data_IF_606374154082
#
_entry.id   IF_606374154082
#
_cell.length_a   1.000
_cell.length_b   1.000
_cell.length_c   1.000
_cell.angle_alpha   90.00
_cell.angle_beta   90.00
_cell.angle_gamma   90.00
#
_symmetry.space_group_name_H-M   'P 1'
#
loop_
_entity.id
_entity.type
_entity.pdbx_description
1 polymer ?
#
# COMPACT_ATOMS: atom_id res chain seq x y z
N UNK A 1 16.33 1.75 0.98
CA UNK A 1 15.38 1.98 2.20
C UNK A 1 14.02 2.80 1.18
N UNK A 2 12.91 2.59 1.55
CA UNK A 2 12.02 3.33 0.77
C UNK A 2 11.04 3.85 2.18
N UNK A 3 10.86 5.32 2.69
CA UNK A 3 10.45 6.19 3.70
C UNK A 3 9.00 6.72 3.21
N UNK A 4 8.19 6.27 3.45
CA UNK A 4 6.58 6.66 3.41
C UNK A 4 6.59 7.63 4.79
N UNK A 5 5.88 9.46 4.14
CA UNK A 5 6.01 10.15 5.33
C UNK A 5 4.48 10.90 5.11
N UNK A 6 3.74 10.72 6.53
CA UNK A 6 2.68 11.36 6.09
C UNK A 6 2.57 12.84 6.20
N UNK A 7 0.62 13.31 5.63
CA UNK A 7 0.86 14.54 5.17
C UNK A 7 0.82 15.63 6.46
N UNK A 8 0.47 15.33 7.57
CA UNK A 8 1.04 16.31 8.94
C UNK A 8 2.32 16.12 9.44
N UNK A 9 3.19 15.28 8.71
CA UNK A 9 4.58 15.35 9.04
C UNK A 9 4.89 16.37 8.05
N UNK A 10 4.93 16.03 7.07
CA UNK A 10 5.67 17.27 5.52
C UNK A 10 4.94 18.78 5.57
N UNK A 11 3.51 18.53 6.09
CA UNK A 11 2.56 20.19 6.08
C UNK A 11 2.36 20.57 7.40
N UNK A 12 2.44 21.47 7.80
CA UNK A 12 1.88 22.11 9.35
C UNK A 12 0.76 22.20 9.03
N UNK A 13 -0.12 22.51 10.42
CA UNK A 13 -1.43 22.83 10.30
C UNK A 13 -1.91 24.24 9.99
N UNK A 14 -0.62 25.04 9.76
CA UNK A 14 -0.73 26.33 8.51
C UNK A 14 -1.01 26.38 7.26
N UNK A 15 -0.20 25.26 6.88
CA UNK A 15 -0.50 24.50 5.64
C UNK A 15 0.72 24.93 4.75
N UNK A 16 1.56 25.48 5.53
CA UNK A 16 2.84 25.28 5.22
C UNK A 16 3.92 23.80 5.28
N UNK A 17 5.08 24.01 4.60
CA UNK A 17 6.12 22.96 4.58
C UNK A 17 6.75 22.98 5.49
N UNK A 18 6.74 21.75 6.54
CA UNK A 18 7.51 21.59 7.09
C UNK A 18 8.99 21.20 7.02
N UNK A 19 10.02 22.55 6.52
CA UNK A 19 11.31 22.32 6.13
C UNK A 19 12.21 22.09 6.73
N UNK A 20 11.79 21.96 8.41
CA UNK A 20 12.89 21.41 9.69
C UNK A 20 12.43 19.91 9.36
N UNK A 21 11.51 19.81 9.50
CA UNK A 21 11.19 17.87 9.56
C UNK A 21 11.82 17.77 7.84
N UNK A 22 11.71 18.27 6.79
CA UNK A 22 12.78 17.83 5.33
C UNK A 22 13.96 17.82 5.25
N UNK A 23 14.58 18.77 5.94
CA UNK A 23 16.31 19.31 6.51
C UNK A 23 16.78 18.26 7.22
N UNK A 24 15.64 17.37 8.34
CA UNK A 24 16.20 16.18 9.11
C UNK A 24 16.68 15.19 8.36
N UNK A 25 15.13 15.12 7.41
CA UNK A 25 15.11 13.84 6.89
C UNK A 25 16.73 13.92 5.91
N UNK A 26 16.31 15.15 5.09
CA UNK A 26 18.14 15.01 4.21
C UNK A 26 19.24 15.00 4.90
N UNK A 27 19.20 15.45 6.23
CA UNK A 27 20.74 15.08 7.20
C UNK A 27 20.58 13.39 7.66
N UNK A 28 19.64 12.38 7.39
CA UNK A 28 19.64 11.22 7.87
C UNK A 28 19.84 10.67 6.34
N UNK A 29 19.09 10.89 5.29
CA UNK A 29 19.35 10.78 3.84
C UNK A 29 21.14 10.72 3.36
N UNK A 30 22.07 11.61 3.88
CA UNK A 30 23.36 11.94 3.69
C UNK A 30 24.03 10.73 4.61
N UNK A 31 23.57 10.38 5.90
CA UNK A 31 23.99 9.45 6.49
C UNK A 31 23.77 8.23 6.15
N UNK A 32 22.78 7.69 5.98
CA UNK A 32 22.43 6.74 5.31
C UNK A 32 23.33 6.37 3.99
N UNK A 33 23.48 7.09 3.20
CA UNK A 33 24.39 6.92 2.27
C UNK A 33 25.71 6.81 2.32
N UNK A 34 26.23 7.29 3.26
CA UNK A 34 27.43 6.91 4.02
C UNK A 34 27.65 5.35 4.80
N UNK A 35 26.52 5.04 4.89
CA UNK A 35 26.40 3.76 5.75
C UNK A 35 26.25 2.72 4.37
N UNK A 36 26.13 3.17 2.94
CA UNK A 36 26.03 2.29 1.77
C UNK A 36 24.17 2.30 1.37
N UNK A 37 23.48 3.03 1.93
CA UNK A 37 21.97 2.71 1.97
C UNK A 37 21.45 3.48 0.57
N UNK A 38 20.89 3.09 0.19
CA UNK A 38 20.04 4.72 -0.84
C UNK A 38 18.80 4.36 -0.42
N UNK A 39 18.16 6.03 -0.37
CA UNK A 39 16.65 6.21 0.00
C UNK A 39 15.85 6.54 -1.28
N UNK A 40 14.53 6.34 -1.07
CA UNK A 40 13.35 6.27 -1.80
C UNK A 40 12.37 7.12 -0.95
N UNK A 41 12.03 8.31 -1.21
CA UNK A 41 11.20 8.93 -0.26
C UNK A 41 10.01 8.53 -1.18
N UNK A 42 8.50 8.48 0.00
CA UNK A 42 6.83 8.52 -0.69
C UNK A 42 6.24 9.56 0.24
N UNK A 43 6.41 10.90 -0.31
CA UNK A 43 5.59 12.23 0.15
C UNK A 43 4.38 12.27 0.15
N UNK A 44 3.54 12.61 1.16
CA UNK A 44 2.08 12.99 0.93
C UNK A 44 1.85 14.85 1.26
N UNK A 45 1.08 15.28 1.09
CA UNK A 45 0.56 17.11 1.39
C UNK A 45 0.30 17.56 0.90
N UNK A 46 0.33 17.53 -0.87
CA UNK A 46 0.18 17.98 -1.69
C UNK A 46 -1.12 19.39 -1.77
N UNK A 47 -2.23 18.33 -1.57
CA UNK A 47 -3.05 19.05 -1.70
C UNK A 47 -3.50 19.68 -0.34
N UNK A 48 -2.78 19.28 0.41
CA UNK A 48 -2.70 20.15 2.53
C UNK A 48 -1.54 21.35 1.72
N UNK A 49 -0.28 21.47 1.31
CA UNK A 49 0.17 22.55 0.82
C UNK A 49 -0.60 23.85 -0.37
N UNK A 50 -1.54 22.95 -1.42
CA UNK A 50 -1.93 24.05 -2.50
C UNK A 50 -3.35 24.81 -2.27
N UNK A 51 -4.12 24.16 -1.26
CA UNK A 51 -5.83 24.52 -1.26
C UNK A 51 -5.21 26.07 -0.49
N UNK A 52 -4.24 26.60 0.36
CA UNK A 52 -4.32 27.85 0.80
C UNK A 52 -3.60 28.96 -0.02
N UNK A 53 -2.67 27.98 -1.05
CA UNK A 53 -2.05 29.00 -1.85
C UNK A 53 -3.11 29.22 -2.92
N UNK A 54 -4.16 28.68 -3.68
CA UNK A 54 -5.21 28.84 -4.35
C UNK A 54 -6.11 29.66 -4.11
N UNK A 55 -6.17 30.22 -2.69
CA UNK A 55 -7.19 30.99 -1.75
C UNK A 55 -8.48 30.04 -1.11
N UNK A 56 -8.43 29.10 -1.06
CA UNK A 56 -9.07 28.38 -0.52
C UNK A 56 -8.54 28.63 1.11
N UNK A 57 -10.06 28.89 1.89
CA UNK A 57 -9.99 29.14 3.55
C UNK A 57 -9.86 27.43 4.35
N UNK A 58 -10.25 26.17 3.56
CA UNK A 58 -10.40 25.44 3.77
C UNK A 58 -10.36 24.18 2.48
N UNK A 59 -9.46 22.87 2.97
CA UNK A 59 -9.63 21.88 1.73
C UNK A 59 -10.77 21.37 1.43
N UNK A 60 -11.34 21.77 -0.12
CA UNK A 60 -12.49 21.30 -0.84
C UNK A 60 -12.69 19.81 -0.52
N UNK A 61 -14.03 19.69 -0.30
CA UNK A 61 -14.91 18.53 -0.57
C UNK A 61 -15.89 18.63 -0.81
N UNK A 62 -15.77 17.29 -1.98
CA UNK A 62 -16.67 16.88 -2.89
C UNK A 62 -16.64 17.45 -3.92
N UNK A 63 -15.44 18.52 -4.27
CA UNK A 63 -15.09 19.19 -5.39
C UNK A 63 -13.51 18.77 -6.04
N UNK A 64 -14.00 17.23 -6.88
CA UNK A 64 -12.64 16.97 -7.43
C UNK A 64 -11.47 17.45 -8.36
N UNK A 65 -12.12 18.70 -9.06
CA UNK A 65 -10.87 19.92 -9.92
C UNK A 65 -10.75 20.50 -9.04
N UNK A 66 -11.07 21.11 -7.85
CA UNK A 66 -10.76 21.67 -6.96
C UNK A 66 -9.65 20.91 -6.35
N UNK A 67 -9.82 19.63 -5.59
CA UNK A 67 -9.02 19.24 -5.12
C UNK A 67 -7.43 18.49 -6.05
N UNK A 68 -7.71 18.40 -7.27
CA UNK A 68 -6.55 17.99 -8.73
C UNK A 68 -6.27 19.37 -8.52
N UNK A 69 -6.43 20.77 -8.49
CA UNK A 69 -6.19 21.75 -8.89
C UNK A 69 -4.98 22.32 -7.46
N UNK A 70 -5.38 21.78 -6.57
CA UNK A 70 -4.58 22.02 -4.70
C UNK A 70 -3.21 21.10 -5.12
N UNK A 71 -3.89 19.78 -5.62
CA UNK A 71 -2.83 18.90 -5.76
C UNK A 71 -1.02 19.48 -6.37
N UNK A 72 -2.26 19.95 -7.43
CA UNK A 72 -0.72 20.22 -8.73
C UNK A 72 0.14 21.18 -8.20
N UNK A 73 -0.86 22.84 -7.74
CA UNK A 73 0.02 23.90 -7.16
C UNK A 73 1.25 23.19 -5.83
N UNK A 74 0.24 22.71 -5.22
CA UNK A 74 1.44 22.12 -3.73
C UNK A 74 2.19 20.62 -4.07
N UNK A 75 2.19 20.25 -5.16
CA UNK A 75 3.14 19.57 -5.69
C UNK A 75 4.19 20.02 -5.80
N UNK A 76 4.92 21.08 -6.96
CA UNK A 76 5.65 22.00 -6.83
C UNK A 76 6.23 22.77 -5.56
N UNK A 77 5.58 23.20 -4.69
CA UNK A 77 6.20 23.62 -3.61
C UNK A 77 6.62 23.02 -2.41
N UNK A 78 5.73 21.59 -2.59
CA UNK A 78 6.67 20.62 -1.92
C UNK A 78 7.98 19.93 -2.52
N UNK A 79 8.10 20.07 -3.83
CA UNK A 79 9.27 19.44 -5.01
C UNK A 79 10.39 20.26 -5.07
N UNK A 80 9.80 21.63 -4.58
CA UNK A 80 10.74 22.42 -4.16
C UNK A 80 11.80 22.57 -2.88
N UNK A 81 10.73 22.00 -2.13
CA UNK A 81 11.10 22.21 -0.44
C UNK A 81 12.15 20.77 -0.14
N UNK A 82 12.13 19.56 -0.59
CA UNK A 82 12.63 18.46 -1.05
C UNK A 82 14.01 19.02 -1.63
N UNK A 83 14.35 19.56 -2.90
CA UNK A 83 15.11 20.05 -3.69
C UNK A 83 16.12 20.83 -3.59
N UNK A 84 15.63 22.12 -2.59
CA UNK A 84 16.31 22.80 -2.09
C UNK A 84 16.91 22.02 -0.34
N UNK A 85 16.55 21.25 0.23
CA UNK A 85 16.61 20.81 1.33
C UNK A 85 18.10 19.64 1.38
N UNK A 86 17.83 18.59 0.29
CA UNK A 86 18.98 17.81 -0.09
C UNK A 86 19.82 18.27 -1.25
N UNK A 87 19.43 19.04 -1.58
CA UNK A 87 20.58 19.80 -2.25
C UNK A 87 21.91 20.54 -1.83
N UNK A 88 21.46 21.05 -0.37
CA UNK A 88 22.06 21.87 0.50
C UNK A 88 23.30 20.68 1.20
N UNK A 89 22.70 19.78 1.07
CA UNK A 89 23.65 18.25 1.63
C UNK A 89 24.33 17.42 0.43
N UNK A 90 24.25 17.78 -0.68
CA UNK A 90 25.06 17.74 -1.80
C UNK A 90 24.12 16.14 -2.27
N UNK A 91 22.86 15.77 -2.34
CA UNK A 91 21.82 14.96 -2.62
C UNK A 91 21.06 15.81 -3.72
N UNK A 92 21.19 14.94 -4.85
CA UNK A 92 20.07 15.06 -5.92
C UNK A 92 18.85 14.39 -5.56
N UNK A 93 17.84 15.40 -5.70
CA UNK A 93 16.03 14.84 -5.51
C UNK A 93 15.77 14.35 -7.31
N UNK A 94 14.71 13.64 -7.45
CA UNK A 94 14.37 13.79 -8.63
C UNK A 94 12.63 12.92 -8.17
N UNK A 95 11.64 14.13 -8.79
CA UNK A 95 10.23 14.09 -8.95
C UNK A 95 9.90 13.42 -9.92
N UNK A 96 9.10 12.05 -9.11
CA UNK A 96 8.09 10.72 -9.47
C UNK A 96 7.02 10.87 -9.23
N UNK A 97 6.17 10.90 -10.57
CA UNK A 97 4.43 10.71 -10.06
C UNK A 97 3.70 9.83 -10.54
N UNK A 98 3.14 8.85 -9.95
CA UNK A 98 2.83 7.34 -9.99
C UNK A 98 1.38 7.41 -9.95
N UNK A 99 0.76 6.99 -10.66
CA UNK A 99 -0.66 6.80 -10.52
C UNK A 99 -0.91 4.76 -10.05
N UNK A 100 -1.56 4.51 -9.36
CA UNK A 100 -2.19 2.82 -9.42
C UNK A 100 -2.64 2.58 -10.75
N UNK A 101 -3.44 2.53 -11.92
CA UNK A 101 -3.81 2.99 -12.73
C UNK A 101 -2.78 2.69 -13.75
N UNK A 102 -1.32 4.30 -13.46
CA UNK A 102 -0.11 3.29 -14.85
C UNK A 102 0.39 2.26 -14.42
N UNK A 103 0.45 2.13 -13.14
CA UNK A 103 1.19 0.74 -12.12
C UNK A 103 0.51 -0.54 -12.70
N UNK A 104 -0.55 -0.48 -13.24
CA UNK A 104 -1.56 -1.50 -13.20
C UNK A 104 -1.37 -2.04 -14.36
N UNK A 105 -0.67 -1.60 -15.59
CA UNK A 105 -0.29 -1.84 -16.73
C UNK A 105 1.24 -2.47 -16.87
N UNK A 106 1.95 -3.96 -17.40
CA UNK A 106 2.76 -4.08 -16.96
C UNK A 106 3.41 -3.64 -17.96
N UNK A 107 3.67 -2.63 -18.77
CA UNK A 107 4.55 -2.04 -19.30
C UNK A 107 4.55 -0.81 -18.96
N UNK A 108 3.69 0.32 -18.28
CA UNK A 108 4.20 1.10 -17.27
C UNK A 108 4.53 0.59 -16.04
N UNK A 109 4.52 -0.44 -15.39
CA UNK A 109 4.72 -0.76 -14.06
C UNK A 109 6.40 -1.24 -14.28
N UNK A 110 6.83 -1.55 -15.93
CA UNK A 110 8.21 -2.23 -15.71
C UNK A 110 8.73 -0.53 -16.33
N UNK A 111 8.31 0.32 -17.08
CA UNK A 111 8.97 1.41 -17.20
C UNK A 111 9.37 2.22 -15.69
N UNK A 112 8.32 2.46 -14.70
CA UNK A 112 8.15 2.43 -13.67
C UNK A 112 9.35 2.32 -12.43
N UNK A 113 9.62 1.06 -12.59
CA UNK A 113 10.78 0.02 -12.04
C UNK A 113 12.07 0.44 -12.30
N UNK A 114 12.20 0.49 -14.18
CA UNK A 114 13.34 1.00 -14.78
C UNK A 114 13.82 1.97 -14.40
N UNK A 115 13.18 3.35 -14.80
CA UNK A 115 13.25 4.67 -14.38
C UNK A 115 14.01 5.15 -13.07
N UNK A 116 12.97 4.33 -11.50
CA UNK A 116 13.24 4.49 -10.26
C UNK A 116 14.77 3.43 -9.82
N UNK A 117 14.98 2.86 -10.57
CA UNK A 117 16.12 2.01 -10.16
C UNK A 117 17.20 2.56 -11.02
N UNK A 118 17.44 3.12 -11.74
CA UNK A 118 18.24 4.05 -12.15
C UNK A 118 18.40 5.12 -11.94
N UNK A 119 17.84 5.88 -11.28
CA UNK A 119 17.77 6.92 -10.95
C UNK A 119 18.73 6.71 -9.17
N UNK A 120 18.26 5.98 -8.69
CA UNK A 120 18.49 5.02 -7.11
C UNK A 120 20.09 4.79 -7.76
N UNK A 121 20.77 4.19 -8.76
CA UNK A 121 22.06 3.60 -9.12
C UNK A 121 22.66 4.90 -9.62
N UNK A 122 22.34 5.88 -10.06
CA UNK A 122 22.67 7.54 -10.14
C UNK A 122 23.02 8.41 -9.04
N UNK A 123 23.03 7.45 -8.12
CA UNK A 123 22.68 7.93 -6.34
C UNK A 123 21.91 9.56 -6.39
N UNK A 124 20.71 9.61 -7.05
CA UNK A 124 19.52 10.27 -6.67
C UNK A 124 18.60 9.75 -5.60
N UNK A 125 18.02 10.78 -5.08
CA UNK A 125 17.07 10.53 -3.96
C UNK A 125 15.35 10.68 -5.16
N UNK A 126 14.66 9.53 -5.50
CA UNK A 126 13.40 9.89 -6.10
C UNK A 126 12.63 10.31 -5.14
N UNK A 127 11.99 11.23 -5.23
CA UNK A 127 10.37 11.67 -4.14
C UNK A 127 9.59 11.39 -5.20
N UNK A 128 8.75 10.14 -4.92
CA UNK A 128 7.50 9.66 -5.10
C UNK A 128 6.35 9.90 -4.81
N UNK A 129 5.06 10.69 -5.20
CA UNK A 129 4.23 10.88 -4.42
C UNK A 129 2.98 10.46 -5.76
N UNK A 130 1.39 10.37 -5.42
CA UNK A 130 0.53 10.03 -6.16
C UNK A 130 0.67 11.20 -7.22
N UNK A 131 -0.22 10.72 -8.87
CA UNK A 131 -0.31 12.11 -9.75
C UNK A 131 -1.80 12.32 -9.08
N UNK A 132 -2.01 12.91 -8.52
CA UNK A 132 -3.41 13.19 -8.09
C UNK A 132 -4.34 14.07 -8.91
N UNK A 133 -3.52 14.91 -10.09
CA UNK A 133 -3.97 15.60 -11.18
C UNK A 133 -4.76 14.32 -12.36
N UNK A 134 -4.43 13.35 -12.36
CA UNK A 134 -5.32 12.53 -13.51
C UNK A 134 -5.82 11.12 -12.63
N UNK A 135 -5.93 11.47 -11.56
CA UNK A 135 -6.33 10.25 -10.55
C UNK A 135 -8.22 10.37 -10.83
N UNK A 136 -8.98 9.45 -11.29
CA UNK A 136 -10.29 9.94 -11.76
C UNK A 136 -10.92 8.89 -10.76
N UNK A 137 -10.98 7.94 -9.85
CA UNK A 137 -11.17 7.48 -8.51
C UNK A 137 -11.64 8.66 -7.86
N UNK A 138 -12.85 8.82 -7.09
CA UNK A 138 -12.79 9.95 -6.41
C UNK A 138 -11.68 9.75 -5.24
N UNK A 139 -11.55 11.47 -4.97
CA UNK A 139 -10.10 11.03 -4.48
C UNK A 139 -10.62 10.93 -2.97
N UNK A 140 -11.32 9.80 -2.70
CA UNK A 140 -10.77 9.15 -1.05
C UNK A 140 -9.25 8.37 -0.83
N UNK A 141 -8.89 9.44 -1.28
CA UNK A 141 -7.75 9.72 -0.45
C UNK A 141 -6.75 8.61 -1.06
N UNK A 142 -5.45 9.18 -1.85
CA UNK A 142 -4.63 8.43 -1.55
C UNK A 142 -3.39 7.60 -0.72
N UNK A 143 -3.99 6.61 -0.43
CA UNK A 143 -3.09 5.70 0.48
C UNK A 143 -1.86 5.55 0.34
N UNK A 144 -0.83 6.54 0.49
CA UNK A 144 0.21 6.77 0.35
C UNK A 144 1.16 5.43 0.79
N UNK A 145 0.55 4.68 1.85
CA UNK A 145 1.26 3.65 2.52
C UNK A 145 0.89 2.55 1.41
N UNK A 146 0.07 2.46 0.51
CA UNK A 146 -0.29 1.60 -0.30
C UNK A 146 0.78 1.84 -1.24
N UNK A 147 1.12 3.08 -2.07
CA UNK A 147 1.92 3.59 -2.89
C UNK A 147 3.16 3.55 -2.34
N UNK A 148 3.94 3.15 -0.66
CA UNK A 148 4.87 3.04 -0.61
C UNK A 148 5.61 1.26 -0.47
N UNK A 149 4.44 0.39 -0.32
CA UNK A 149 4.61 -0.52 -0.27
C UNK A 149 4.68 -1.06 -2.24
N UNK A 150 3.99 -0.37 -2.84
CA UNK A 150 4.73 -0.55 -4.22
C UNK A 150 6.09 -0.26 -4.57
N UNK A 151 6.49 0.90 -4.35
CA UNK A 151 7.05 1.39 -4.55
C UNK A 151 8.62 0.76 -4.12
N UNK A 152 8.48 0.05 -2.89
CA UNK A 152 9.43 -0.89 -2.55
C UNK A 152 9.49 -2.33 -3.40
N UNK A 153 8.13 -2.66 -3.72
CA UNK A 153 8.10 -3.80 -4.63
C UNK A 153 9.06 -3.57 -5.34
N UNK A 154 8.60 -2.42 -6.71
CA UNK A 154 8.93 -2.17 -7.99
C UNK A 154 11.13 -1.61 -7.75
N UNK A 155 11.09 -1.11 -6.40
CA UNK A 155 12.58 -1.00 -6.15
C UNK A 155 13.64 -2.05 -5.36
N UNK A 156 12.45 -3.23 -4.97
CA UNK A 156 13.71 -4.35 -3.97
C UNK A 156 13.88 -4.13 -2.89
N UNK A 157 13.43 -3.17 -2.41
CA UNK A 157 13.22 -2.37 -1.02
C UNK A 157 13.63 -3.26 -0.29
N UNK A 158 14.86 -3.49 0.85
CA UNK A 158 15.26 -4.30 2.14
C UNK A 158 14.46 -3.54 2.46
N UNK A 159 14.08 -2.88 3.01
CA UNK A 159 13.12 -2.27 3.88
C UNK A 159 11.85 -0.78 3.84
N UNK A 160 10.89 -0.88 4.20
CA UNK A 160 9.96 0.47 3.98
C UNK A 160 9.65 0.79 5.63
N UNK A 161 9.94 2.09 5.74
CA UNK A 161 9.47 2.97 7.16
C UNK A 161 8.62 3.80 6.39
N UNK A 162 7.73 3.69 7.51
CA UNK A 162 6.23 4.62 7.31
C UNK A 162 6.44 5.50 8.83
N UNK A 163 7.16 6.75 8.37
CA UNK A 163 6.71 7.49 9.65
C UNK A 163 5.51 8.21 9.55
N UNK A 164 4.92 8.29 10.53
CA UNK A 164 3.63 8.44 11.43
C UNK A 164 3.76 9.11 12.54
N UNK A 165 2.84 9.72 12.49
CA UNK A 165 2.32 10.62 13.74
C UNK A 165 2.11 9.93 15.13
N UNK A 166 2.39 8.13 15.09
CA UNK A 166 2.40 7.42 15.79
C UNK A 166 3.44 7.02 16.11
N UNK A 167 3.79 6.42 17.33
CA UNK A 167 5.24 5.64 17.55
C UNK A 167 5.33 4.20 17.55
N UNK A 168 4.33 3.35 16.88
CA UNK A 168 4.16 1.96 16.29
C UNK A 168 2.48 1.64 16.53
N UNK A 169 2.43 0.04 16.73
CA UNK A 169 1.09 -0.43 16.56
C UNK A 169 1.13 -1.11 18.48
N UNK A 170 0.09 -0.83 18.48
CA UNK A 170 -0.20 -0.90 20.07
C UNK A 170 -1.42 -2.08 19.69
N UNK A 171 -1.85 -3.26 21.04
CA UNK A 171 -2.92 -3.95 20.78
C UNK A 171 -4.30 -3.81 20.90
N UNK A 172 -4.47 -2.23 20.98
CA UNK A 172 -5.60 -1.50 21.42
C UNK A 172 -5.55 0.25 21.02
N UNK A 173 -6.00 1.05 20.65
CA UNK A 173 -5.94 2.42 20.63
C UNK A 173 -5.80 3.09 22.21
N UNK A 174 -4.42 3.31 22.25
CA UNK A 174 -3.48 3.77 23.43
C UNK A 174 -4.35 4.96 24.05
N UNK A 175 -5.27 5.57 23.32
CA UNK A 175 -6.34 7.33 23.60
C UNK A 175 -7.59 6.11 24.11
N UNK A 176 -8.07 5.43 23.63
CA UNK A 176 -8.79 4.79 24.91
C UNK A 176 -9.29 3.84 25.38
N UNK A 177 -7.96 2.98 25.24
CA UNK A 177 -7.97 1.75 26.26
C UNK A 177 -6.23 2.01 26.98
N UNK A 178 -6.44 2.31 28.57
CA UNK A 178 -5.07 2.37 28.99
C UNK A 178 -4.41 1.05 29.28
N UNK A 179 -4.91 -0.15 28.82
CA UNK A 179 -4.26 -1.11 29.03
C UNK A 179 -3.82 -1.52 27.46
N UNK A 180 -4.07 -0.92 26.43
CA UNK A 180 -3.08 -1.03 25.58
C UNK A 180 -1.61 -1.20 25.53
N UNK A 181 -1.20 -2.39 25.10
CA UNK A 181 0.42 -2.64 25.17
C UNK A 181 1.17 -2.18 23.71
N UNK A 182 2.06 -2.16 23.94
CA UNK A 182 2.91 -1.49 22.44
C UNK A 182 3.49 -3.01 21.66
N UNK A 183 3.35 -3.28 20.72
CA UNK A 183 3.78 -4.66 19.73
C UNK A 183 5.00 -4.34 19.18
N UNK A 184 6.44 -4.79 19.51
CA UNK A 184 7.61 -4.44 19.43
C UNK A 184 7.53 -4.77 17.94
N UNK A 185 6.84 -6.30 17.50
CA UNK A 185 7.21 -7.28 15.97
C UNK A 185 6.06 -7.87 15.95
N UNK A 186 5.84 -8.15 14.98
CA UNK A 186 4.42 -8.45 13.79
C UNK A 186 5.15 -9.55 13.07
N UNK A 187 5.37 -10.81 13.52
CA UNK A 187 5.30 -12.01 12.61
C UNK A 187 4.63 -12.31 12.01
N UNK A 188 3.08 -12.31 11.90
CA UNK A 188 1.93 -12.77 11.60
C UNK A 188 0.73 -11.72 11.36
N UNK A 189 0.31 -11.15 10.62
CA UNK A 189 -0.72 -10.44 10.77
C UNK A 189 -1.99 -11.20 11.00
N UNK A 190 -2.43 -11.60 11.73
CA UNK A 190 -3.90 -12.33 11.92
C UNK A 190 -5.06 -11.77 12.47
N UNK A 191 -6.19 -12.02 12.88
CA UNK A 191 -7.21 -11.18 13.06
C UNK A 191 -7.33 -10.23 13.99
N UNK A 192 -6.15 -10.63 15.28
CA UNK A 192 -5.87 -9.91 16.22
C UNK A 192 -5.33 -8.58 15.95
N UNK A 193 -4.42 -8.54 15.35
CA UNK A 193 -3.40 -7.69 14.74
C UNK A 193 -4.21 -6.46 13.91
N UNK A 194 -5.40 -7.16 13.07
CA UNK A 194 -6.31 -6.31 12.49
C UNK A 194 -7.26 -5.29 13.11
N UNK A 195 -7.66 -6.29 13.97
CA UNK A 195 -8.77 -5.93 15.23
C UNK A 195 -8.19 -4.36 15.95
N UNK A 196 -6.79 -4.68 16.20
CA UNK A 196 -5.72 -3.61 16.93
C UNK A 196 -5.71 -2.18 16.05
N UNK A 197 -5.92 -2.07 15.48
CA UNK A 197 -5.84 -0.66 14.67
C UNK A 197 -7.54 -0.01 14.80
N UNK A 198 -8.39 -1.08 15.16
CA UNK A 198 -9.75 -0.22 15.48
C UNK A 198 -10.58 0.10 14.40
N UNK A 199 -11.94 0.61 14.39
CA UNK A 199 -12.54 1.12 13.76
C UNK A 199 -11.88 2.55 13.02
N UNK A 200 -11.95 2.74 11.83
CA UNK A 200 -11.34 3.87 11.04
C UNK A 200 -12.58 4.74 11.07
N UNK A 201 -13.34 4.99 12.27
CA UNK A 201 -14.35 5.99 12.30
C UNK A 201 -13.84 7.48 12.92
N UNK A 202 -12.38 7.83 12.84
CA UNK A 202 -12.21 9.31 13.70
C UNK A 202 -11.90 9.91 12.04
N UNK A 203 -12.55 10.89 11.67
CA UNK A 203 -12.63 11.79 10.28
C UNK A 203 -11.08 12.45 9.90
N UNK A 204 -10.37 12.46 10.85
CA UNK A 204 -9.41 13.73 10.02
C UNK A 204 -7.93 13.17 9.50
N UNK A 205 -7.82 12.09 9.50
CA UNK A 205 -6.80 11.40 9.00
C UNK A 205 -6.93 10.28 7.66
N UNK A 206 -6.65 10.69 6.37
CA UNK A 206 -6.91 9.34 5.61
C UNK A 206 -6.05 8.20 5.36
N UNK A 207 -5.06 7.86 6.07
CA UNK A 207 -4.16 6.67 6.54
C UNK A 207 -4.34 6.37 7.75
N UNK A 208 -5.27 5.55 8.30
CA UNK A 208 -5.45 5.49 9.75
C UNK A 208 -4.46 3.72 9.53
N UNK A 209 -3.76 3.41 10.90
CA UNK A 209 -3.89 1.86 11.52
C UNK A 209 -3.62 1.02 10.34
N UNK A 210 -4.83 0.87 10.26
CA UNK A 210 -5.30 -0.39 9.18
C UNK A 210 -4.56 -0.17 7.60
N UNK A 211 -4.86 0.64 6.92
CA UNK A 211 -4.09 0.89 6.06
C UNK A 211 -2.50 0.64 5.81
N UNK A 212 -2.11 1.02 7.43
CA UNK A 212 -0.47 0.99 7.61
C UNK A 212 -0.19 -0.73 7.23
N UNK A 213 -1.10 -1.11 8.19
CA UNK A 213 -1.33 -2.76 8.71
C UNK A 213 -1.34 -3.32 7.06
N UNK A 214 -2.20 -3.09 5.98
CA UNK A 214 -2.67 -3.66 4.85
C UNK A 214 -0.78 -3.46 4.28
N UNK A 215 -0.83 -2.09 3.73
CA UNK A 215 0.85 -1.89 2.88
C UNK A 215 1.88 -2.94 4.00
N UNK A 216 1.62 -3.04 5.02
CA UNK A 216 2.92 -4.17 5.66
C UNK A 216 2.78 -5.50 5.36
N UNK A 217 1.25 -6.20 5.29
CA UNK A 217 1.00 -7.08 5.16
C UNK A 217 1.13 -7.44 3.59
N UNK A 218 1.05 -6.36 2.61
CA UNK A 218 1.63 -6.77 1.55
C UNK A 218 3.14 -6.90 1.08
N UNK A 219 3.59 -6.21 2.15
CA UNK A 219 5.48 -5.98 2.20
C UNK A 219 6.01 -7.45 2.37
N UNK A 220 5.37 -7.73 4.07
CA UNK A 220 5.58 -9.52 4.28
C UNK A 220 5.58 -10.27 3.34
N UNK A 221 4.69 -10.31 2.40
CA UNK A 221 4.08 -11.03 1.52
C UNK A 221 5.29 -11.15 0.06
N UNK A 222 5.68 -10.02 0.00
CA UNK A 222 6.98 -9.66 -0.73
C UNK A 222 8.37 -9.60 -0.52
N UNK A 223 8.73 -10.34 1.20
CA UNK A 223 9.86 -11.00 1.75
C UNK A 223 10.04 -9.22 2.19
N UNK A 224 9.57 -8.05 2.07
CA UNK A 224 10.38 -6.66 2.56
C UNK A 224 9.97 -6.48 4.04
N UNK A 225 11.04 -6.13 4.83
CA UNK A 225 10.26 -5.96 6.36
C UNK A 225 9.81 -3.90 6.30
N UNK A 226 8.92 -4.31 7.14
CA UNK A 226 8.69 -3.05 7.48
C UNK A 226 8.83 -2.17 8.55
N UNK A 227 8.82 -0.90 9.08
CA UNK A 227 8.45 -0.60 9.89
C UNK A 227 7.36 0.71 9.92
N UNK A 228 7.13 0.88 11.54
CA UNK A 228 6.07 1.74 11.60
C UNK A 228 6.35 2.75 12.71
N UNK A 229 6.82 3.55 13.10
CA UNK A 229 7.30 4.55 14.03
C UNK A 229 7.03 6.20 13.66
N UNK A 230 6.90 6.55 14.88
CA UNK A 230 7.08 8.37 14.62
C UNK A 230 8.09 8.73 13.31
N UNK A 231 7.73 9.87 13.14
CA UNK A 231 8.50 11.48 12.55
C UNK A 231 8.99 11.64 13.47
N UNK A 232 8.61 12.06 14.98
CA UNK A 232 9.38 12.68 15.34
C UNK A 232 10.75 12.25 15.83
N UNK A 233 10.69 11.03 15.68
CA UNK A 233 11.89 9.85 16.56
C UNK A 233 13.11 10.27 15.99
N UNK A 234 13.73 10.59 16.94
CA UNK A 234 15.20 11.01 16.36
C UNK A 234 16.23 10.28 15.54
N UNK A 235 16.66 10.48 14.51
CA UNK A 235 17.96 9.76 13.81
C UNK A 235 17.13 8.00 13.56
N UNK A 236 15.86 8.48 13.43
CA UNK A 236 14.86 6.62 13.33
C UNK A 236 15.41 6.51 12.16
N UNK A 237 15.86 6.63 10.85
CA UNK A 237 16.23 5.85 9.64
C UNK A 237 17.26 5.39 9.59
N UNK A 238 18.53 6.19 10.80
CA UNK A 238 20.10 5.69 10.62
C UNK A 238 20.42 4.47 11.61
N UNK A 239 19.53 4.75 12.86
CA UNK A 239 19.30 3.70 13.67
C UNK A 239 18.87 2.60 13.13
N UNK A 240 17.58 2.43 12.47
CA UNK A 240 16.85 1.34 11.85
C UNK A 240 18.23 0.33 10.57
N UNK A 241 19.29 1.86 9.96
CA UNK A 241 19.74 1.30 8.87
C UNK A 241 20.72 0.22 9.28
N UNK A 242 21.17 0.96 10.99
CA UNK A 242 22.14 -0.28 12.35
C UNK A 242 21.84 -1.52 12.65
N UNK A 243 20.24 -1.31 12.15
CA UNK A 243 20.17 -2.51 13.26
C UNK A 243 19.47 -2.34 14.75
N UNK A 244 18.76 -1.28 14.93
CA UNK A 244 18.33 -1.09 16.01
C UNK A 244 16.79 -0.84 16.28
N UNK A 245 16.37 -1.14 17.41
CA UNK A 245 14.89 -1.29 17.35
C UNK A 245 14.41 -0.08 17.56
N UNK A 246 13.31 0.85 16.83
CA UNK A 246 12.55 2.00 16.35
C UNK A 246 11.15 1.22 16.23
N UNK A 247 10.29 1.61 16.64
CA UNK A 247 8.84 1.80 16.11
C UNK A 247 8.25 -0.17 16.12
N UNK A 248 7.01 -0.48 15.68
CA UNK A 248 6.64 -1.83 15.15
C UNK A 248 7.86 -1.94 14.25
N UNK A 249 8.26 -3.50 14.32
CA UNK A 249 8.61 -4.30 13.13
C UNK A 249 7.54 -5.27 12.25
N UNK A 250 7.65 -4.95 11.42
CA UNK A 250 6.93 -6.20 10.18
C UNK A 250 8.14 -7.27 9.85
N UNK A 251 8.27 -8.26 10.60
CA UNK A 251 9.18 -9.36 9.67
C UNK A 251 8.72 -10.38 8.92
N UNK A 252 9.29 -9.99 7.70
CA UNK A 252 8.48 -11.49 7.17
C UNK A 252 9.38 -12.97 7.48
N UNK A 253 8.32 -14.00 6.48
CA UNK A 253 8.68 -14.79 6.98
C UNK A 253 10.39 -15.64 6.70
N UNK A 254 11.42 -16.20 7.34
CA UNK A 254 12.71 -16.03 6.61
C UNK A 254 12.43 -16.93 4.81
N UNK A 255 11.67 -17.73 4.46
CA UNK A 255 11.47 -17.80 2.91
C UNK A 255 10.95 -16.79 2.43
N UNK A 256 11.90 -16.13 1.13
CA UNK A 256 11.55 -15.64 0.75
C UNK A 256 10.36 -15.90 -0.57
N UNK A 257 9.22 -15.68 -0.77
CA UNK A 257 8.21 -15.92 -2.01
C UNK A 257 8.95 -15.42 -3.10
N UNK A 258 9.39 -16.25 -3.66
CA UNK A 258 9.94 -15.22 -5.14
C UNK A 258 8.10 -15.05 -5.64
N UNK A 259 7.47 -14.05 -5.35
CA UNK A 259 6.55 -13.56 -5.66
C UNK A 259 6.90 -12.83 -7.15
N UNK A 260 6.14 -13.19 -8.25
CA UNK A 260 6.03 -12.98 -10.20
C UNK A 260 5.40 -11.52 -9.59
N UNK A 261 5.67 -10.55 -10.20
CA UNK A 261 5.95 -9.20 -10.18
C UNK A 261 4.07 -9.06 -10.42
N UNK A 262 3.85 -10.12 -11.75
CA UNK A 262 2.50 -9.69 -11.93
C UNK A 262 1.39 -10.20 -10.22
N UNK A 263 1.65 -11.01 -9.83
CA UNK A 263 0.94 -11.24 -8.41
C UNK A 263 1.33 -9.78 -7.10
N UNK A 264 2.50 -9.33 -7.38
CA UNK A 264 2.74 -8.21 -6.23
C UNK A 264 1.27 -7.09 -7.34
N UNK A 265 1.25 -7.28 -9.10
CA UNK A 265 0.53 -5.97 -9.02
C UNK A 265 -0.92 -6.51 -8.84
N UNK A 266 -1.26 -7.52 -8.82
CA UNK A 266 -2.76 -7.60 -8.21
C UNK A 266 -2.99 -7.12 -7.08
N UNK A 267 -2.10 -7.52 -5.70
CA UNK A 267 -1.90 -6.98 -4.16
C UNK A 267 -2.25 -5.34 -4.69
N UNK A 268 -1.34 -4.98 -5.44
CA UNK A 268 -1.37 -3.65 -4.92
C UNK A 268 -1.98 -2.63 -5.80
N UNK A 269 -3.18 -2.90 -7.08
CA UNK A 269 -3.32 -2.48 -8.21
C UNK A 269 -4.80 -2.15 -7.46
N UNK A 270 -5.88 -2.20 -8.70
CA UNK A 270 -7.02 -1.49 -8.10
C UNK A 270 -7.64 -2.15 -7.38
N UNK A 271 -8.25 -1.42 -6.86
CA UNK A 271 -9.83 -1.72 -5.56
C UNK A 271 -10.10 -2.61 -6.01
N UNK A 272 -10.21 -3.52 -4.92
CA UNK A 272 -11.37 -4.92 -5.62
C UNK A 272 -12.56 -4.45 -6.33
N UNK A 273 -13.16 -4.81 -7.21
CA UNK A 273 -14.66 -4.71 -7.27
C UNK A 273 -15.49 -5.44 -6.84
N UNK A 274 -15.48 -6.31 -6.25
CA UNK A 274 -15.49 -7.32 -5.32
C UNK A 274 -15.26 -8.23 -4.97
N UNK A 275 -15.92 -9.01 -3.79
CA UNK A 275 -15.05 -10.02 -2.80
C UNK A 275 -15.71 -11.55 -3.07
N UNK A 276 -15.36 -12.58 -3.02
CA UNK A 276 -15.86 -14.40 -2.41
C UNK A 276 -15.24 -14.22 -1.40
N UNK A 277 -16.57 -14.83 -0.61
CA UNK A 277 -16.46 -15.91 0.49
C UNK A 277 -15.89 -17.37 0.29
N UNK A 278 -15.40 -17.78 1.17
CA UNK A 278 -14.74 -19.31 0.82
C UNK A 278 -14.84 -19.86 2.00
N UNK A 279 -14.74 -21.09 1.64
CA UNK A 279 -14.90 -22.37 2.82
C UNK A 279 -13.68 -22.78 3.38
N UNK A 280 -13.36 -22.95 4.30
CA UNK A 280 -12.32 -23.21 5.26
C UNK A 280 -11.25 -24.03 4.62
N UNK A 281 -12.02 -25.03 3.64
CA UNK A 281 -10.89 -25.64 2.67
C UNK A 281 -10.37 -25.64 1.71
N UNK A 282 -11.03 -24.51 1.17
CA UNK A 282 -10.43 -23.89 0.08
C UNK A 282 -9.58 -22.86 0.54
N UNK A 283 -9.90 -22.13 2.05
CA UNK A 283 -9.27 -21.03 2.36
C UNK A 283 -7.81 -21.86 2.35
N UNK A 284 -7.61 -22.97 3.45
CA UNK A 284 -6.63 -24.12 3.89
C UNK A 284 -5.75 -24.36 2.30
N UNK A 285 -6.31 -24.58 1.28
CA UNK A 285 -5.84 -25.08 -0.10
C UNK A 285 -4.60 -23.85 -0.69
N UNK A 286 -6.01 -22.51 -0.55
CA UNK A 286 -5.28 -21.44 -1.04
C UNK A 286 -3.89 -20.90 -0.68
N UNK A 287 -3.63 -21.20 0.91
CA UNK A 287 -3.05 -20.47 1.93
C UNK A 287 -1.87 -22.14 1.99
N UNK A 288 -2.19 -22.86 2.16
CA UNK A 288 -1.10 -24.11 1.83
C UNK A 288 -0.36 -24.52 0.66
N UNK A 289 -1.11 -24.72 -0.05
CA UNK A 289 -0.60 -25.37 -1.28
C UNK A 289 -0.59 -24.64 -2.40
N UNK A 290 -1.13 -22.91 -2.72
CA UNK A 290 -1.08 -22.11 -3.98
C UNK A 290 -1.51 -22.64 -5.48
N UNK A 291 -2.75 -23.16 -4.46
CA UNK A 291 -4.17 -23.77 -5.71
C UNK A 291 -4.76 -22.96 -5.80
N UNK A 292 -5.52 -22.43 -7.46
CA UNK A 292 -6.19 -21.93 -7.95
C UNK A 292 -7.79 -21.86 -7.09
N UNK A 293 -8.52 -21.15 -6.79
CA UNK A 293 -9.95 -20.72 -6.22
C UNK A 293 -10.92 -21.70 -7.19
N UNK A 294 -11.59 -22.82 -7.28
CA UNK A 294 -12.96 -23.22 -8.00
C UNK A 294 -13.89 -23.18 -7.15
N UNK A 295 -15.16 -22.87 -7.93
CA UNK A 295 -16.50 -22.14 -7.70
C UNK A 295 -16.98 -23.40 -6.25
N UNK A 296 -16.26 -24.82 -6.13
CA UNK A 296 -16.98 -25.52 -5.43
C UNK A 296 -16.77 -24.89 -3.89
N UNK A 297 -15.42 -24.13 -3.80
CA UNK A 297 -14.84 -23.50 -2.68
C UNK A 297 -15.61 -22.26 -2.11
N UNK A 298 -16.19 -21.66 -3.41
CA UNK A 298 -17.12 -20.20 -2.72
C UNK A 298 -18.34 -20.72 -2.30
N UNK A 299 -18.33 -20.02 -1.18
CA UNK A 299 -19.72 -19.70 -0.28
C UNK A 299 -20.88 -18.58 -0.58
N UNK A 300 -20.09 -17.47 -1.04
CA UNK A 300 -21.09 -16.40 -1.58
C UNK A 300 -20.42 -15.10 -2.08
N UNK A 301 -20.95 -14.77 -3.35
CA UNK A 301 -20.36 -13.75 -4.07
C UNK A 301 -20.57 -12.00 -3.88
N UNK A 302 -19.64 -11.42 -3.67
CA UNK A 302 -20.49 -9.74 -3.26
C UNK A 302 -20.05 -8.72 -3.92
N UNK A 303 -20.66 -7.46 -4.35
CA UNK A 303 -20.21 -6.53 -5.76
C UNK A 303 -20.84 -7.23 -7.25
N UNK A 304 -20.29 -5.92 -7.76
CA UNK A 304 -20.75 -6.34 -9.33
C UNK A 304 -19.65 -6.10 -10.43
N UNK A 305 -19.03 -7.69 -10.56
CA UNK A 305 -18.07 -7.32 -11.25
C UNK A 305 -17.49 -8.35 -12.91
N UNK A 306 -16.69 -7.95 -13.55
CA UNK A 306 -16.99 -8.49 -15.36
C UNK A 306 -15.36 -9.58 -14.65
N UNK A 307 -15.53 -10.31 -15.59
CA UNK A 307 -14.32 -11.16 -16.00
C UNK A 307 -12.94 -10.26 -15.99
N UNK A 308 -12.07 -10.67 -15.27
CA UNK A 308 -10.76 -9.90 -15.48
C UNK A 308 -10.75 -8.66 -14.52
N UNK A 309 -11.61 -8.81 -13.54
CA UNK A 309 -11.65 -7.62 -12.04
C UNK A 309 -10.97 -7.88 -11.34
N UNK A 310 -10.11 -7.19 -10.39
CA UNK A 310 -9.95 -7.80 -9.38
C UNK A 310 -10.73 -8.30 -8.25
N UNK A 311 -10.70 -8.84 -7.39
CA UNK A 311 -11.44 -9.56 -6.47
C UNK A 311 -10.81 -10.23 -4.77
N UNK A 312 -11.40 -9.30 -4.02
CA UNK A 312 -10.92 -10.08 -2.66
C UNK A 312 -11.29 -11.43 -2.20
N UNK A 313 -10.75 -12.25 -1.80
CA UNK A 313 -11.03 -13.46 -1.27
C UNK A 313 -10.70 -13.77 -0.12
N UNK A 314 -12.22 -13.59 0.61
CA UNK A 314 -12.21 -13.61 2.30
C UNK A 314 -12.50 -14.88 2.87
N UNK A 315 -12.22 -15.43 3.97
CA UNK A 315 -12.49 -16.60 4.71
C UNK A 315 -13.73 -16.38 5.45
N UNK A 316 -14.06 -17.61 5.93
CA UNK A 316 -15.37 -17.59 6.80
C UNK A 316 -15.62 -16.77 8.28
N UNK A 317 -14.88 -15.92 8.21
CA UNK A 317 -14.22 -14.45 9.37
C UNK A 317 -14.82 -13.19 8.72
N UNK A 318 -14.61 -13.29 7.18
CA UNK A 318 -14.41 -11.96 6.56
C UNK A 318 -13.25 -11.21 6.28
N UNK A 319 -12.02 -12.03 6.52
CA UNK A 319 -10.59 -11.73 6.79
C UNK A 319 -10.09 -12.08 5.08
N UNK A 320 -9.67 -11.30 4.82
CA UNK A 320 -8.78 -11.40 3.21
C UNK A 320 -7.90 -12.10 3.23
N UNK A 321 -7.80 -13.19 2.77
CA UNK A 321 -6.54 -14.01 2.39
C UNK A 321 -6.16 -14.39 1.58
N UNK A 322 -6.27 -14.13 0.37
CA UNK A 322 -5.78 -13.49 -1.20
C UNK A 322 -6.87 -12.36 -2.19
N UNK A 323 -6.12 -12.10 -2.73
CA UNK A 323 -6.73 -10.97 -4.13
C UNK A 323 -6.30 -11.92 -5.12
N UNK A 324 -7.38 -11.68 -6.36
CA UNK A 324 -6.61 -12.45 -7.44
C UNK A 324 -7.75 -11.60 -8.95
N UNK A 325 -7.65 -12.38 -10.07
CA UNK A 325 -8.80 -11.74 -11.36
C UNK A 325 -9.62 -12.94 -11.47
N UNK A 326 -11.02 -12.14 -11.48
CA UNK A 326 -11.97 -13.24 -12.04
C UNK A 326 -12.01 -13.91 -13.17
N UNK A 327 -12.24 -15.15 -13.36
CA UNK A 327 -12.37 -15.80 -14.71
C UNK A 327 -13.72 -15.88 -15.25
N UNK A 328 -14.77 -15.16 -14.40
CA UNK A 328 -15.46 -15.02 -15.01
C UNK A 328 -16.48 -13.65 -14.32
N UNK A 329 -18.00 -13.43 -14.60
CA UNK A 329 -18.77 -12.13 -14.18
C UNK A 329 -19.29 -12.49 -13.16
N UNK A 330 -19.74 -11.72 -12.31
CA UNK A 330 -19.90 -11.92 -11.11
C UNK A 330 -21.26 -12.86 -10.95
N UNK A 331 -22.19 -12.28 -11.66
CA UNK A 331 -23.19 -13.39 -12.02
C UNK A 331 -23.15 -14.72 -11.94
N UNK A 332 -22.17 -15.12 -13.18
CA UNK A 332 -21.64 -16.51 -13.52
C UNK A 332 -21.04 -17.13 -11.77
N UNK A 333 -19.90 -16.13 -11.20
CA UNK A 333 -19.54 -17.05 -10.53
C UNK A 333 -20.32 -17.39 -9.35
N UNK A 334 -21.93 -16.38 -9.10
CA UNK A 334 -22.97 -16.83 -7.96
C UNK A 334 -23.69 -17.92 -8.28
N UNK A 335 -23.82 -17.58 -9.41
CA UNK A 335 -24.58 -19.04 -10.10
C UNK A 335 -23.76 -20.58 -9.73
N UNK A 336 -22.38 -20.07 -9.76
CA UNK A 336 -21.18 -21.64 -9.91
C UNK A 336 -20.97 -21.77 -8.51
N UNK A 337 -21.04 -20.87 -7.27
CA UNK A 337 -20.95 -21.41 -6.38
C UNK A 337 -21.52 -22.49 -5.52
N UNK A 338 -20.52 -23.39 -4.81
CA UNK A 338 -20.54 -24.46 -4.47
C UNK A 338 -21.01 -25.22 -4.83
N UNK A 339 -20.80 -25.33 -6.30
CA UNK A 339 -21.11 -26.14 -7.71
C UNK A 339 -19.83 -27.00 -7.62
N UNK A 340 -19.69 -28.35 -8.01
CA UNK A 340 -18.71 -29.26 -8.11
C UNK A 340 -18.40 -29.08 -9.88
N UNK A 341 -17.51 -29.52 -10.51
CA UNK A 341 -17.28 -29.14 -11.39
C UNK A 341 -17.99 -30.14 -12.79
N UNK A 342 -18.31 -31.05 -12.41
CA UNK A 342 -19.30 -31.75 -13.18
C UNK A 342 -20.63 -31.24 -13.59
N UNK A 343 -21.18 -31.04 -12.18
CA UNK A 343 -22.61 -29.82 -11.92
C UNK A 343 -22.49 -28.54 -13.33
N UNK A 344 -21.51 -28.15 -13.25
CA UNK A 344 -20.96 -26.68 -13.67
C UNK A 344 -21.01 -26.88 -15.57
N UNK A 345 -20.54 -28.33 -15.81
CA UNK A 345 -20.41 -29.12 -16.91
C UNK A 345 -21.26 -29.06 -17.84
N UNK A 346 -22.36 -29.52 -16.69
CA UNK A 346 -23.92 -29.73 -17.03
C UNK A 346 -24.78 -28.97 -17.43
N UNK A 347 -24.36 -27.83 -17.20
CA UNK A 347 -25.26 -25.98 -17.12
C UNK A 347 -24.97 -25.48 -18.18
N UNK A 348 -25.77 -25.23 -19.30
CA UNK A 348 -25.40 -24.37 -20.32
C UNK A 348 -24.65 -22.91 -20.66
N UNK A 349 -25.31 -22.66 -18.89
CA UNK A 349 -24.72 -20.67 -18.75
C UNK A 349 -23.73 -20.59 -17.82
N UNK A 350 -22.68 -22.00 -17.48
CA UNK A 350 -21.60 -21.96 -16.79
C UNK A 350 -20.35 -23.00 -17.41
N UNK A 351 -20.99 -23.09 -19.15
CA UNK A 351 -19.96 -24.03 -19.75
C UNK A 351 -18.87 -23.03 -20.12
N UNK A 352 -18.63 -22.36 -20.11
CA UNK A 352 -17.16 -21.70 -19.74
C UNK A 352 -16.28 -21.61 -18.96
N UNK A 353 -16.86 -21.88 -17.73
CA UNK A 353 -16.35 -22.11 -16.56
C UNK A 353 -16.07 -23.61 -16.10
N UNK A 354 -16.30 -24.17 -16.68
CA UNK A 354 -16.16 -25.77 -16.50
C UNK A 354 -14.82 -26.26 -16.62
N UNK A 355 -14.20 -25.54 -18.02
CA UNK A 355 -12.64 -25.88 -18.05
C UNK A 355 -12.01 -24.72 -17.50
N UNK A 356 -12.30 -23.51 -16.39
CA UNK A 356 -11.60 -22.74 -15.51
C UNK A 356 -11.72 -22.71 -14.21
N UNK A 357 -10.54 -22.26 -13.72
CA UNK A 357 -11.50 -22.07 -12.19
C UNK A 357 -11.77 -20.30 -11.93
N UNK A 358 -12.17 -20.00 -10.46
CA UNK A 358 -12.87 -19.17 -10.45
C UNK A 358 -12.07 -17.84 -10.28
N UNK A 359 -10.87 -18.16 -9.93
CA UNK A 359 -9.59 -17.81 -10.03
C UNK A 359 -8.46 -18.42 -10.05
N UNK A 360 -7.96 -17.95 -11.30
CA UNK A 360 -6.36 -19.08 -11.51
C UNK A 360 -5.00 -18.75 -10.64
N UNK A 361 -4.49 -19.99 -10.14
CA UNK A 361 -3.41 -19.05 -9.53
C UNK A 361 -2.09 -18.88 -9.51
N UNK A 362 -2.40 -18.83 -10.92
CA UNK A 362 -0.72 -17.53 -11.26
C UNK A 362 -1.83 -16.16 -11.20
N UNK A 363 -2.87 -15.87 -11.33
CA UNK A 363 -3.73 -14.46 -11.44
C UNK A 363 -3.69 -14.69 -9.82
N UNK A 364 -3.52 -15.04 -8.68
CA UNK A 364 -3.96 -14.96 -7.41
C UNK A 364 -2.54 -14.97 -6.44
N UNK A 365 -2.88 -13.97 -5.66
CA UNK A 365 -2.25 -13.59 -4.97
C UNK A 365 -2.65 -14.29 -3.38
N UNK A 366 -1.94 -14.97 -2.48
CA UNK A 366 -2.32 -15.58 -1.32
C UNK A 366 -1.53 -14.33 -0.11
N UNK A 367 -2.02 -13.96 0.81
CA UNK A 367 -1.32 -13.00 1.75
C UNK A 367 -1.12 -13.56 2.62
N UNK A 368 0.09 -13.46 3.60
CA UNK A 368 1.03 -14.21 4.51
C UNK A 368 0.48 -13.77 5.94
#
# INVERSE_FOLDING_TARGET
MVVKIGSSTVVGADGKVNRAFIGGLADQAAALRKLGWRLVVVSSGAIACGYPVLGFDRKPVGDLPSLQACASAGQCIISSAYDEEFHARDLLTSLVLLTRHDTARRTSYLHARDALLRLVELGVVPVVNENDTVTVDEIKFGDNDTLAALVSCLVSADLCVTLSDIDGLYTANPHEDPTAEFVPVVHKIDAKIIASAGDSSTSVGTGGMITKIHASRILMTAGIQSVICSGEEPDALVRLARGESVGTLFDPPAERLDIAPRKLWIALGDKAHGSVTVDDGAAKALVSRGSSLLAVGIREVDGQFAEGDVLDVCDSSGMVVARGIAEADSDVLELAAGRRQDQIASNRLLADLAEKPAIHRDNLIVFA
#
